data_IF_264244955796
#
_entry.id   IF_264244955796
#
_cell.length_a   1.000
_cell.length_b   1.000
_cell.length_c   1.000
_cell.angle_alpha   90.00
_cell.angle_beta   90.00
_cell.angle_gamma   90.00
#
_symmetry.space_group_name_H-M   'P 1'
#
loop_
_entity.id
_entity.type
_entity.pdbx_description
1 polymer ?
#
# COMPACT_ATOMS: atom_id res chain seq x y z
N UNK A 1 4.12 0.49 -6.47
CA UNK A 1 4.65 -0.07 -8.04
C UNK A 1 5.71 0.47 -8.96
N UNK A 2 6.83 0.30 -8.54
CA UNK A 2 7.91 1.09 -9.71
C UNK A 2 7.96 0.89 -11.12
N UNK A 3 7.00 0.18 -11.91
CA UNK A 3 6.85 -0.13 -13.00
C UNK A 3 8.56 0.18 -13.84
N UNK A 4 7.65 0.91 -15.40
CA UNK A 4 9.13 0.52 -15.86
C UNK A 4 10.38 1.33 -15.60
N UNK A 5 10.22 1.92 -14.14
CA UNK A 5 11.57 2.95 -13.55
C UNK A 5 12.36 1.44 -13.38
N UNK A 6 11.85 0.45 -12.61
CA UNK A 6 12.75 -0.36 -13.10
C UNK A 6 14.17 -1.32 -13.80
N UNK A 7 13.49 -1.07 -14.83
CA UNK A 7 13.95 -1.24 -16.42
C UNK A 7 15.61 -0.52 -16.14
N UNK A 8 15.33 0.35 -15.65
CA UNK A 8 16.14 1.47 -15.54
C UNK A 8 17.64 0.80 -14.78
N UNK A 9 18.87 0.82 -15.74
CA UNK A 9 19.71 0.71 -14.45
C UNK A 9 20.36 1.44 -13.38
N UNK A 10 20.44 2.67 -13.46
CA UNK A 10 20.88 3.56 -12.70
C UNK A 10 19.64 3.46 -11.48
N UNK A 11 18.66 3.22 -11.89
CA UNK A 11 17.46 3.53 -10.58
C UNK A 11 17.87 2.10 -9.93
N UNK A 12 17.79 0.89 -10.11
CA UNK A 12 18.34 -0.37 -9.82
C UNK A 12 19.29 -0.24 -8.76
N UNK A 13 20.74 0.49 -9.75
CA UNK A 13 22.19 0.79 -8.98
C UNK A 13 21.64 1.72 -7.37
N UNK A 14 20.60 3.07 -7.69
CA UNK A 14 19.89 3.87 -6.51
C UNK A 14 19.43 3.06 -5.86
N UNK A 15 18.60 2.16 -6.05
CA UNK A 15 18.02 1.47 -4.88
C UNK A 15 18.52 0.79 -4.04
N UNK A 16 19.51 -0.31 -4.72
CA UNK A 16 20.86 -0.78 -3.88
C UNK A 16 21.60 0.27 -3.25
N UNK A 17 22.29 1.27 -3.85
CA UNK A 17 23.28 2.14 -2.87
C UNK A 17 22.29 2.49 -1.60
N UNK A 18 21.13 2.76 -1.98
CA UNK A 18 20.27 3.20 -0.69
C UNK A 18 19.86 1.80 0.17
N UNK A 19 19.76 1.30 0.02
CA UNK A 19 19.58 -0.46 1.16
C UNK A 19 20.61 -0.31 1.57
N UNK A 20 22.32 -0.38 0.76
CA UNK A 20 23.50 -0.73 1.83
C UNK A 20 23.35 0.91 2.83
N UNK A 21 23.42 1.85 2.22
CA UNK A 21 23.49 3.41 3.10
C UNK A 21 22.36 3.30 4.37
N UNK A 22 21.19 2.24 4.17
CA UNK A 22 20.63 2.26 5.27
C UNK A 22 20.79 1.45 6.31
N UNK A 23 21.52 0.17 5.73
CA UNK A 23 22.50 -0.99 6.43
C UNK A 23 23.44 -0.35 7.54
N UNK A 24 24.07 0.61 6.75
CA UNK A 24 25.08 1.25 7.76
C UNK A 24 24.97 2.39 8.68
N UNK A 25 23.34 3.16 7.92
CA UNK A 25 22.58 3.96 9.08
C UNK A 25 22.25 2.86 10.65
N UNK A 26 21.72 1.81 10.42
CA UNK A 26 21.44 1.38 11.04
C UNK A 26 22.46 0.85 12.42
N UNK A 27 23.05 0.60 11.67
CA UNK A 27 24.23 0.35 12.74
C UNK A 27 24.93 1.13 13.50
N UNK A 28 25.09 2.35 12.93
CA UNK A 28 25.73 3.52 13.16
C UNK A 28 24.69 3.90 14.62
N UNK A 29 23.37 3.76 14.47
CA UNK A 29 22.45 4.07 15.52
C UNK A 29 22.23 3.36 16.35
N UNK A 30 22.94 2.18 16.66
CA UNK A 30 23.12 1.33 17.22
C UNK A 30 22.13 -0.01 17.19
N UNK A 31 21.44 0.36 16.01
CA UNK A 31 20.59 -0.97 15.54
C UNK A 31 20.73 -2.09 14.81
N UNK A 32 21.72 -2.20 14.78
CA UNK A 32 22.83 -3.29 13.98
C UNK A 32 22.09 -4.78 14.73
N UNK A 33 22.27 -4.61 15.41
CA UNK A 33 22.07 -6.61 15.91
C UNK A 33 20.02 -6.68 15.30
N UNK A 34 19.45 -5.81 14.59
CA UNK A 34 18.18 -6.02 13.93
C UNK A 34 18.57 -6.67 12.81
N UNK A 35 17.54 -7.67 12.29
CA UNK A 35 17.14 -8.04 11.17
C UNK A 35 16.13 -7.61 10.57
N UNK A 36 16.40 -6.53 9.68
CA UNK A 36 15.47 -5.45 9.08
C UNK A 36 15.29 -5.99 7.46
N UNK A 37 13.73 -6.36 7.24
CA UNK A 37 13.47 -6.70 5.99
C UNK A 37 13.03 -5.84 5.00
N UNK A 38 13.24 -5.15 4.41
CA UNK A 38 13.10 -4.09 2.92
C UNK A 38 12.91 -4.96 1.52
N UNK A 39 11.73 -4.36 1.06
CA UNK A 39 11.50 -4.47 -0.03
C UNK A 39 12.60 -3.52 -1.49
N UNK A 40 12.82 -3.79 -2.24
CA UNK A 40 13.39 -3.33 -3.23
C UNK A 40 13.39 -4.02 -4.54
N UNK A 41 14.47 -3.02 -5.59
CA UNK A 41 14.63 -3.86 -6.67
C UNK A 41 16.32 -4.67 -6.58
N UNK A 42 16.28 -5.63 -7.20
CA UNK A 42 17.13 -6.26 -7.77
C UNK A 42 17.63 -6.48 -8.98
N UNK A 43 18.78 -6.21 -9.44
CA UNK A 43 19.94 -7.26 -10.72
C UNK A 43 19.69 -8.89 -10.68
N UNK A 44 19.29 -9.46 -11.60
CA UNK A 44 19.70 -10.13 -11.94
C UNK A 44 21.12 -10.78 -12.58
N UNK A 45 21.79 -11.26 -11.56
CA UNK A 45 23.15 -11.22 -12.46
C UNK A 45 23.99 -11.51 -13.62
N UNK A 46 23.19 -12.83 -14.12
CA UNK A 46 23.14 -13.29 -15.46
C UNK A 46 22.72 -13.01 -16.54
N UNK A 47 21.10 -12.61 -17.02
CA UNK A 47 20.37 -11.90 -17.50
C UNK A 47 20.75 -10.41 -17.42
N UNK A 48 21.41 -9.62 -16.48
CA UNK A 48 20.92 -8.27 -15.86
C UNK A 48 19.49 -7.71 -16.21
N UNK A 49 18.55 -8.48 -16.21
CA UNK A 49 17.11 -8.03 -15.98
C UNK A 49 16.80 -7.30 -14.63
N UNK A 50 15.79 -6.96 -14.57
CA UNK A 50 15.47 -6.17 -12.72
C UNK A 50 14.74 -7.85 -11.98
N UNK A 51 14.79 -7.37 -11.00
CA UNK A 51 14.18 -8.78 -9.82
C UNK A 51 13.76 -7.77 -9.04
N UNK A 52 12.42 -8.32 -8.90
CA UNK A 52 11.61 -7.99 -7.44
C UNK A 52 11.94 -8.80 -6.25
N UNK A 53 12.76 -7.96 -5.51
CA UNK A 53 13.48 -8.54 -4.65
C UNK A 53 13.34 -8.05 -2.85
N UNK A 54 13.34 -8.76 -2.22
CA UNK A 54 13.62 -8.08 -0.91
C UNK A 54 15.21 -7.91 -0.47
N UNK A 55 15.71 -7.46 0.71
CA UNK A 55 16.92 -7.88 1.51
C UNK A 55 16.62 -7.80 3.26
N UNK A 56 17.51 -8.45 3.66
CA UNK A 56 17.92 -8.39 5.25
C UNK A 56 18.91 -7.54 5.64
N UNK A 57 18.93 -6.29 6.16
CA UNK A 57 19.60 -5.98 6.61
C UNK A 57 20.12 -6.33 7.71
N UNK A 58 21.46 -6.25 7.95
CA UNK A 58 21.86 -6.70 9.50
C UNK A 58 23.24 -6.80 9.67
N UNK A 59 23.98 -5.72 11.06
CA UNK A 59 25.41 -5.79 11.34
C UNK A 59 26.07 -4.35 10.08
N UNK A 60 25.20 -3.72 9.67
CA UNK A 60 25.67 -2.46 8.76
C UNK A 60 25.96 -2.88 6.94
N UNK A 61 25.25 -4.42 6.93
CA UNK A 61 25.35 -4.90 5.81
C UNK A 61 23.98 -5.36 4.61
N UNK A 62 24.06 -5.38 3.67
CA UNK A 62 23.22 -6.19 3.15
C UNK A 62 23.36 -8.04 3.21
N UNK A 63 22.29 -8.57 4.67
CA UNK A 63 23.65 -9.80 4.68
C UNK A 63 22.56 -10.85 3.70
N UNK A 64 21.46 -10.89 3.46
CA UNK A 64 20.91 -12.00 2.98
C UNK A 64 19.75 -10.96 1.68
N UNK A 65 19.39 -11.85 1.05
CA UNK A 65 17.80 -11.56 0.10
C UNK A 65 17.42 -12.55 -0.70
N UNK A 66 16.07 -12.36 -0.92
CA UNK A 66 15.09 -12.83 -1.69
C UNK A 66 14.74 -12.40 -2.90
N UNK A 67 14.46 -13.15 -4.20
CA UNK A 67 13.84 -12.55 -5.40
C UNK A 67 12.50 -13.42 -5.34
N UNK A 68 11.54 -12.75 -5.68
CA UNK A 68 10.25 -13.21 -5.98
C UNK A 68 9.65 -14.49 -6.81
N UNK A 69 9.38 -14.81 -6.63
CA UNK A 69 9.43 -16.36 -7.65
C UNK A 69 8.13 -16.38 -8.78
N UNK A 70 6.85 -15.97 -7.95
CA UNK A 70 5.87 -15.41 -8.56
C UNK A 70 5.71 -14.18 -9.49
N UNK A 71 6.09 -14.12 -10.96
CA UNK A 71 5.07 -12.84 -11.08
C UNK A 71 3.97 -12.24 -11.84
N UNK A 72 2.77 -11.78 -11.15
CA UNK A 72 1.82 -11.47 -11.64
C UNK A 72 1.55 -10.76 -12.86
N UNK A 73 0.53 -11.19 -13.98
CA UNK A 73 0.55 -10.69 -15.41
C UNK A 73 -1.25 -10.15 -15.28
N UNK A 74 -2.01 -9.72 -14.50
CA UNK A 74 -3.41 -9.61 -14.42
C UNK A 74 -3.78 -8.58 -13.61
N UNK A 75 -4.64 -8.24 -14.12
CA UNK A 75 -5.29 -6.75 -13.22
C UNK A 75 -4.33 -5.73 -13.38
N UNK A 76 -4.00 -5.25 -12.50
CA UNK A 76 -2.90 -3.77 -12.19
C UNK A 76 -1.34 -4.57 -12.65
N UNK A 77 -1.74 -5.79 -12.66
CA UNK A 77 -0.29 -5.98 -12.77
C UNK A 77 0.73 -6.60 -13.52
N UNK A 78 1.75 -6.08 -14.06
CA UNK A 78 2.42 -6.63 -15.20
C UNK A 78 4.20 -6.73 -14.82
N UNK A 79 4.12 -7.40 -13.98
CA UNK A 79 5.40 -8.02 -13.72
C UNK A 79 6.08 -8.81 -14.35
N UNK A 80 5.88 -9.66 -15.22
CA UNK A 80 6.46 -10.74 -16.05
C UNK A 80 7.08 -9.87 -17.04
N UNK A 81 6.73 -8.95 -17.61
CA UNK A 81 7.30 -7.76 -18.35
C UNK A 81 8.59 -7.34 -17.89
N UNK A 82 8.30 -6.80 -16.89
CA UNK A 82 9.41 -5.98 -16.36
C UNK A 82 10.74 -7.00 -16.09
N UNK A 83 10.42 -8.00 -14.82
CA UNK A 83 11.07 -8.76 -13.78
C UNK A 83 11.54 -9.85 -14.40
N UNK A 84 12.13 -10.70 -13.64
CA UNK A 84 12.71 -12.53 -14.20
C UNK A 84 12.30 -12.42 -12.72
N UNK A 85 12.08 -14.14 -12.64
CA UNK A 85 11.80 -14.77 -11.46
C UNK A 85 12.64 -15.33 -11.04
N UNK A 86 12.44 -15.47 -9.39
CA UNK A 86 13.29 -16.11 -8.42
C UNK A 86 13.20 -17.52 -8.75
N UNK A 87 14.56 -18.43 -8.58
CA UNK A 87 14.28 -19.54 -8.45
C UNK A 87 14.72 -20.51 -7.16
N UNK A 88 14.88 -19.74 -5.97
CA UNK A 88 14.90 -20.48 -4.88
C UNK A 88 14.10 -19.64 -3.64
N UNK A 89 13.74 -20.70 -2.58
CA UNK A 89 12.90 -20.24 -1.46
C UNK A 89 14.54 -19.74 -0.41
N UNK A 90 14.22 -18.85 0.55
CA UNK A 90 15.02 -18.76 1.35
C UNK A 90 14.63 -18.46 2.76
N UNK A 91 15.55 -19.14 3.72
CA UNK A 91 15.55 -19.09 4.99
C UNK A 91 15.98 -18.54 5.66
N UNK A 92 15.81 -17.54 6.96
CA UNK A 92 16.44 -16.84 7.45
C UNK A 92 17.11 -17.45 9.19
N UNK A 93 18.41 -17.90 9.69
CA UNK A 93 18.16 -17.94 10.80
C UNK A 93 18.52 -16.51 12.04
N UNK A 94 17.23 -16.07 12.82
CA UNK A 94 17.04 -15.34 13.86
C UNK A 94 17.06 -15.90 15.14
N UNK A 95 17.90 -15.36 16.15
CA UNK A 95 17.83 -15.95 16.89
C UNK A 95 17.63 -17.49 17.23
N UNK A 96 18.15 -18.34 16.69
CA UNK A 96 17.84 -19.98 16.59
C UNK A 96 16.04 -20.14 16.03
N UNK A 97 15.73 -19.18 15.77
CA UNK A 97 14.34 -19.43 14.82
C UNK A 97 14.54 -19.21 13.47
N UNK A 98 14.23 -20.13 12.84
CA UNK A 98 14.02 -20.35 11.28
C UNK A 98 12.81 -19.49 10.43
N UNK A 99 12.96 -18.55 10.00
CA UNK A 99 12.00 -16.84 9.05
C UNK A 99 12.49 -17.61 7.14
N UNK A 100 10.95 -18.53 7.45
CA UNK A 100 10.82 -18.09 5.49
C UNK A 100 10.64 -16.93 5.40
N UNK A 101 11.03 -16.53 4.26
CA UNK A 101 10.38 -15.47 3.49
C UNK A 101 9.77 -15.85 2.45
N UNK A 102 8.95 -14.64 1.99
CA UNK A 102 8.02 -14.66 0.41
C UNK A 102 7.61 -13.35 0.33
N UNK A 103 7.18 -13.03 -0.85
CA UNK A 103 7.26 -11.76 -1.64
C UNK A 103 5.46 -12.00 -2.09
N UNK A 104 4.72 -11.25 -1.62
CA UNK A 104 3.16 -10.87 -2.26
C UNK A 104 2.61 -12.24 -2.85
N UNK A 105 2.68 -12.35 -4.71
CA UNK A 105 2.11 -13.60 -5.25
C UNK A 105 2.74 -14.62 -4.48
N UNK A 106 4.05 -14.91 -4.20
CA UNK A 106 3.94 -15.94 -3.86
C UNK A 106 3.46 -16.82 -2.68
N UNK A 107 2.55 -16.06 -2.10
CA UNK A 107 1.57 -16.67 -1.35
C UNK A 107 -0.11 -17.06 -2.14
N UNK A 108 -0.08 -16.55 -3.20
CA UNK A 108 -1.42 -16.60 -3.87
C UNK A 108 -1.38 -17.69 -4.51
N UNK A 109 -0.11 -18.39 -5.29
CA UNK A 109 -0.11 -19.64 -5.85
C UNK A 109 0.27 -20.81 -5.39
N UNK A 110 -0.05 -21.74 -5.90
CA UNK A 110 -0.38 -22.86 -5.06
C UNK A 110 1.42 -23.33 -5.42
N UNK A 111 2.27 -24.01 -4.77
CA UNK A 111 3.36 -24.87 -5.05
C UNK A 111 4.92 -24.00 -4.52
N UNK A 112 5.53 -23.81 -5.35
CA UNK A 112 6.46 -23.00 -5.61
C UNK A 112 7.08 -22.72 -4.33
N UNK A 113 7.55 -21.19 -3.57
CA UNK A 113 8.49 -21.11 -2.24
C UNK A 113 8.22 -21.27 -1.37
N UNK A 114 6.75 -21.13 -0.95
CA UNK A 114 6.26 -21.82 0.11
C UNK A 114 6.00 -23.56 0.35
N UNK A 115 5.49 -24.19 -0.46
CA UNK A 115 5.48 -25.34 -0.78
C UNK A 115 6.79 -26.14 -0.70
N UNK A 116 8.11 -25.44 -1.22
CA UNK A 116 9.43 -25.70 -0.58
C UNK A 116 10.01 -25.64 0.65
N UNK A 117 9.15 -24.17 1.27
CA UNK A 117 9.41 -23.86 2.45
C UNK A 117 8.46 -24.76 3.70
N UNK A 118 7.81 -24.93 3.26
CA UNK A 118 6.93 -26.08 4.16
C UNK A 118 7.59 -27.42 4.26
N UNK A 119 8.14 -27.83 3.41
CA UNK A 119 9.57 -29.41 3.65
C UNK A 119 10.55 -28.86 4.69
N UNK A 120 10.60 -27.21 5.20
CA UNK A 120 12.22 -27.15 5.40
C UNK A 120 11.64 -26.63 7.25
N UNK A 121 10.52 -27.58 7.59
CA UNK A 121 10.22 -26.80 9.17
C UNK A 121 10.23 -25.22 9.66
N UNK A 122 9.75 -24.48 8.88
CA UNK A 122 10.30 -23.04 9.25
C UNK A 122 9.46 -23.39 10.98
N UNK A 123 9.55 -21.93 11.30
CA UNK A 123 9.48 -21.48 12.40
C UNK A 123 8.14 -20.57 12.20
N UNK A 124 8.46 -20.14 11.40
CA UNK A 124 7.87 -18.23 11.01
C UNK A 124 7.71 -18.26 9.62
N UNK A 125 6.76 -17.93 9.08
CA UNK A 125 6.98 -16.95 7.23
C UNK A 125 6.36 -15.71 7.04
N UNK A 126 7.34 -15.17 7.14
CA UNK A 126 7.47 -13.63 6.79
C UNK A 126 6.93 -12.99 5.50
N UNK A 127 6.03 -12.61 4.78
CA UNK A 127 5.86 -11.89 3.81
C UNK A 127 5.75 -10.75 3.48
N UNK A 128 6.36 -9.81 2.86
CA UNK A 128 6.07 -8.63 2.33
C UNK A 128 5.08 -8.41 1.03
N UNK A 129 4.17 -7.52 1.18
CA UNK A 129 3.15 -7.37 0.34
C UNK A 129 3.17 -5.82 -0.17
N UNK A 130 2.86 -5.53 -1.50
CA UNK A 130 2.84 -4.47 -2.11
C UNK A 130 1.11 -4.79 -2.77
N UNK A 131 0.14 -5.35 -2.14
CA UNK A 131 -1.02 -5.78 -2.28
C UNK A 131 -1.87 -4.76 -2.58
N UNK A 132 -2.73 -4.04 -3.53
CA UNK A 132 -3.44 -3.10 -3.91
C UNK A 132 -5.00 -3.47 -2.97
N UNK A 133 -5.70 -2.39 -2.18
CA UNK A 133 -6.59 -1.97 -1.78
C UNK A 133 -8.09 -2.19 -3.43
N UNK A 134 -8.64 -3.49 -2.89
CA UNK A 134 -9.57 -3.79 -3.66
C UNK A 134 -11.28 -3.82 -2.50
N UNK A 135 -12.36 -3.32 -2.09
CA UNK A 135 -13.59 -3.90 -2.07
C UNK A 135 -13.20 -4.86 -1.60
N UNK A 136 -13.44 -5.31 0.26
CA UNK A 136 -13.84 -6.84 0.53
C UNK A 136 -12.38 -7.91 0.19
N UNK A 137 -11.34 -7.32 -0.11
CA UNK A 137 -9.77 -8.26 -0.38
C UNK A 137 -9.42 -8.30 1.28
N UNK A 138 -9.86 -7.92 2.39
CA UNK A 138 -9.40 -8.35 3.49
C UNK A 138 -9.68 -9.55 3.73
N UNK A 139 -10.84 -10.32 3.63
CA UNK A 139 -11.14 -11.13 4.14
C UNK A 139 -10.61 -12.77 3.21
N UNK A 140 -10.40 -11.89 2.11
CA UNK A 140 -9.42 -12.98 0.90
C UNK A 140 -8.12 -13.12 1.24
N UNK A 141 -7.19 -11.87 1.89
CA UNK A 141 -6.01 -12.19 2.22
C UNK A 141 -6.24 -12.81 3.59
N UNK A 142 -6.87 -12.85 4.67
CA UNK A 142 -6.98 -13.22 5.72
C UNK A 142 -6.97 -14.74 5.29
N UNK A 143 -7.91 -15.34 4.57
CA UNK A 143 -7.92 -16.81 4.09
C UNK A 143 -6.60 -17.02 3.48
N UNK A 144 -6.29 -17.02 3.12
CA UNK A 144 -4.93 -17.15 1.80
C UNK A 144 -4.13 -16.76 3.47
N UNK A 145 -3.72 -16.34 4.07
CA UNK A 145 -2.79 -16.37 5.28
C UNK A 145 -2.94 -17.56 6.41
N UNK A 146 -4.05 -17.90 6.35
CA UNK A 146 -4.42 -19.23 7.02
C UNK A 146 -4.14 -20.71 6.58
N UNK A 147 -4.38 -20.61 5.24
CA UNK A 147 -3.78 -21.50 4.39
C UNK A 147 -2.46 -21.77 4.41
N UNK A 148 -2.00 -20.71 4.11
CA UNK A 148 -0.57 -21.02 4.23
C UNK A 148 0.04 -20.73 5.31
N UNK A 149 -0.44 -20.61 6.40
CA UNK A 149 -0.22 -21.30 7.85
C UNK A 149 -0.58 -22.43 8.44
N UNK A 150 -1.51 -23.48 7.82
CA UNK A 150 -1.44 -24.07 7.73
C UNK A 150 -0.74 -25.28 6.08
N UNK A 151 -0.55 -24.84 5.90
CA UNK A 151 0.73 -25.28 4.81
C UNK A 151 2.23 -25.69 5.66
N UNK A 152 2.80 -24.64 5.49
CA UNK A 152 4.23 -24.47 6.28
C UNK A 152 3.82 -24.93 7.69
N UNK A 153 2.81 -25.48 8.51
CA UNK A 153 2.67 -25.42 9.88
C UNK A 153 3.65 -24.75 10.65
N UNK A 154 3.39 -22.93 11.03
CA UNK A 154 3.67 -22.51 11.02
C UNK A 154 2.61 -20.58 11.10
N UNK A 155 3.23 -19.87 12.09
CA UNK A 155 2.68 -18.74 11.82
C UNK A 155 2.90 -17.56 10.58
N UNK A 156 1.91 -17.27 10.22
CA UNK A 156 2.16 -16.31 8.91
C UNK A 156 2.21 -14.60 9.31
N UNK A 157 2.97 -13.72 8.93
CA UNK A 157 3.21 -12.46 9.08
C UNK A 157 2.96 -11.93 8.16
N UNK A 158 1.99 -11.29 7.46
CA UNK A 158 1.44 -10.49 6.06
C UNK A 158 1.58 -9.11 6.50
N UNK A 159 2.79 -9.14 5.84
CA UNK A 159 3.22 -6.82 6.58
C UNK A 159 2.80 -6.81 4.80
N UNK A 160 1.65 -5.54 4.77
CA UNK A 160 1.46 -4.95 3.52
C UNK A 160 1.93 -3.36 3.21
N UNK A 161 1.87 -2.84 2.20
CA UNK A 161 2.07 -1.33 2.07
C UNK A 161 0.99 -0.30 2.19
N UNK A 162 0.93 0.41 2.63
CA UNK A 162 0.26 1.90 2.96
C UNK A 162 0.44 3.07 1.71
N UNK A 163 -0.45 3.25 1.59
CA UNK A 163 -0.15 4.35 0.75
C UNK A 163 -0.86 4.51 -0.76
N UNK A 164 -0.83 5.50 -1.49
CA UNK A 164 -1.65 5.64 -2.45
C UNK A 164 0.14 6.37 -3.75
N UNK A 165 -0.34 5.67 -4.96
CA UNK A 165 0.63 5.56 -5.79
C UNK A 165 -0.32 5.65 -7.37
N UNK A 166 0.05 6.63 -8.28
CA UNK A 166 -0.63 6.70 -9.18
C UNK A 166 -2.42 6.56 -8.97
N UNK A 167 -2.74 5.44 -9.75
CA UNK A 167 -3.89 4.66 -9.48
C UNK A 167 -4.18 3.99 -8.73
N UNK A 168 -3.16 3.65 -7.85
CA UNK A 168 -3.39 2.67 -6.73
C UNK A 168 -3.47 3.14 -5.57
N UNK A 169 -4.25 2.95 -4.73
CA UNK A 169 -4.24 2.11 -3.34
C UNK A 169 -3.96 1.19 -2.63
N UNK A 170 -3.02 1.54 -1.56
CA UNK A 170 -2.34 0.48 -0.66
C UNK A 170 -3.19 0.69 0.90
N UNK A 171 -3.61 -0.35 1.10
CA UNK A 171 -4.24 -0.01 2.48
C UNK A 171 -3.50 -0.56 3.62
N UNK A 172 -2.65 -1.33 3.90
CA UNK A 172 -2.01 -1.34 4.63
C UNK A 172 -2.84 -2.80 5.86
N UNK A 173 -3.45 -2.36 6.55
CA UNK A 173 -4.26 -3.12 7.42
C UNK A 173 -3.00 -4.98 7.40
N UNK A 174 -1.81 -4.98 7.96
CA UNK A 174 -1.23 -5.77 8.01
C UNK A 174 -1.30 -6.58 9.15
N UNK A 175 -1.08 -8.04 9.14
CA UNK A 175 -1.79 -9.03 10.39
C UNK A 175 -0.83 -10.16 10.80
N UNK A 176 -1.43 -11.00 11.67
CA UNK A 176 -0.23 -11.79 12.16
C UNK A 176 -1.59 -13.00 12.06
N UNK A 177 -1.27 -14.00 11.98
CA UNK A 177 -2.02 -15.43 11.94
C UNK A 177 -1.59 -16.45 12.41
N UNK A 178 -1.52 -17.17 13.27
CA UNK A 178 -1.69 -18.62 14.29
C UNK A 178 -1.04 -19.69 13.28
N UNK A 179 -0.49 -20.67 13.98
CA UNK A 179 -0.88 -21.98 12.83
C UNK A 179 -1.92 -22.68 12.43
N UNK A 180 -2.42 -22.56 13.99
CA UNK A 180 -4.19 -22.96 13.69
C UNK A 180 -5.06 -21.93 12.80
N UNK A 181 -4.38 -20.80 12.04
CA UNK A 181 -5.35 -20.06 12.14
C UNK A 181 -5.91 -18.96 12.10
N UNK A 182 -5.46 -19.18 13.53
CA UNK A 182 -6.21 -18.18 14.97
C UNK A 182 -5.22 -16.46 14.56
N UNK A 183 -6.52 -15.27 14.10
CA UNK A 183 -5.88 -14.16 14.27
C UNK A 183 -5.41 -13.71 15.54
N UNK A 184 -3.51 -13.24 15.23
CA UNK A 184 -3.08 -13.07 16.62
C UNK A 184 -2.90 -11.07 16.98
N UNK A 185 -2.95 -10.43 15.87
CA UNK A 185 -2.46 -9.25 15.55
C UNK A 185 -2.68 -8.58 14.40
N UNK A 186 -3.69 -7.25 14.53
CA UNK A 186 -4.13 -6.65 12.85
C UNK A 186 -3.86 -5.23 13.37
N UNK A 187 -3.10 -4.52 12.87
CA UNK A 187 -2.31 -3.11 12.46
C UNK A 187 -4.24 -2.67 11.81
N UNK A 188 -3.79 -1.16 11.89
CA UNK A 188 -5.06 -0.21 11.12
C UNK A 188 -4.55 -0.35 9.81
N UNK A 189 -5.66 0.06 8.93
CA UNK A 189 -6.07 0.58 7.48
C UNK A 189 -5.64 1.79 7.06
N UNK A 190 -4.93 2.26 5.96
CA UNK A 190 -4.67 3.80 5.52
C UNK A 190 -4.05 4.41 6.38
N UNK A 191 -3.21 3.74 7.05
CA UNK A 191 -2.15 5.04 8.08
C UNK A 191 -0.74 4.08 7.88
N UNK A 192 0.00 5.20 8.22
CA UNK A 192 1.26 5.07 8.89
C UNK A 192 1.90 3.82 10.25
N UNK A 193 1.69 2.69 10.46
CA UNK A 193 2.09 1.96 12.17
C UNK A 193 3.33 1.09 11.99
N UNK A 194 3.21 1.29 13.51
CA UNK A 194 4.36 0.18 13.72
C UNK A 194 3.86 -0.19 15.16
N UNK A 195 3.55 -2.09 14.62
CA UNK A 195 2.81 -2.74 15.22
C UNK A 195 4.13 -3.87 15.93
N UNK A 196 4.37 -4.15 17.52
CA UNK A 196 4.86 -4.82 17.81
C UNK A 196 3.89 -6.71 18.31
N UNK A 197 4.68 -7.36 18.46
CA UNK A 197 4.23 -8.56 18.35
C UNK A 197 5.77 -9.75 18.84
N UNK A 198 5.32 -10.28 20.02
CA UNK A 198 6.18 -11.25 20.71
C UNK A 198 6.27 -12.58 20.26
N UNK A 199 7.33 -12.89 19.21
CA UNK A 199 7.15 -14.26 18.47
C UNK A 199 7.79 -14.89 19.74
N UNK A 200 7.43 -16.58 20.13
CA UNK A 200 8.23 -17.40 20.83
C UNK A 200 7.99 -18.80 19.80
N UNK A 201 8.97 -19.23 18.84
CA UNK A 201 9.33 -20.41 18.41
C UNK A 201 9.09 -21.65 19.31
N UNK A 202 8.97 -21.40 20.82
CA UNK A 202 8.75 -22.78 21.16
C UNK A 202 7.07 -23.11 21.77
N UNK A 203 6.41 -22.06 21.40
CA UNK A 203 4.96 -21.57 22.30
C UNK A 203 4.30 -22.63 21.18
N UNK A 204 3.46 -23.59 21.46
CA UNK A 204 2.13 -24.49 20.76
C UNK A 204 0.86 -23.07 20.11
N UNK A 205 1.09 -22.57 20.70
CA UNK A 205 -0.19 -21.19 19.82
C UNK A 205 0.26 -20.02 20.71
N UNK A 206 0.57 -18.76 19.44
CA UNK A 206 1.50 -17.90 19.98
C UNK A 206 0.26 -16.55 21.27
N UNK A 207 1.17 -16.03 21.51
CA UNK A 207 0.19 -14.87 21.97
C UNK A 207 -0.20 -13.43 21.68
N UNK A 208 -1.61 -13.56 22.06
CA UNK A 208 -2.00 -12.87 21.29
C UNK A 208 -1.56 -10.93 21.44
N UNK A 209 -1.66 -10.15 20.44
CA UNK A 209 -1.34 -8.98 20.27
C UNK A 209 -2.44 -7.87 20.31
N UNK A 210 -2.44 -6.31 20.11
CA UNK A 210 -3.04 -5.82 19.73
C UNK A 210 -4.25 -6.12 17.92
N UNK A 211 -5.26 -6.38 17.89
CA UNK A 211 -6.33 -6.47 16.88
C UNK A 211 -6.93 -5.49 16.74
N UNK A 212 -6.46 -4.65 15.99
CA UNK A 212 -7.24 -3.20 15.61
C UNK A 212 -8.86 -4.04 14.82
N UNK A 213 -10.02 -3.05 15.15
CA UNK A 213 -11.35 -3.39 14.34
C UNK A 213 -11.12 -2.78 13.01
N UNK A 214 -11.68 -3.49 12.19
CA UNK A 214 -12.31 -3.60 10.86
C UNK A 214 -13.12 -1.95 10.68
N UNK A 215 -12.79 -1.38 9.17
CA UNK A 215 -13.30 -0.49 9.41
C UNK A 215 -15.28 -0.42 9.09
N UNK A 216 -15.86 -0.36 8.70
CA UNK A 216 -17.18 0.15 8.37
C UNK A 216 -16.76 -0.02 6.53
N UNK A 217 -17.64 -0.90 5.69
CA UNK A 217 -17.65 -0.83 4.45
C UNK A 217 -17.73 0.44 3.23
N UNK A 218 -18.59 1.37 4.25
CA UNK A 218 -18.78 3.00 3.62
C UNK A 218 -17.24 3.58 4.21
N UNK A 219 -16.58 3.33 5.05
CA UNK A 219 -15.26 4.12 5.86
C UNK A 219 -14.39 3.55 4.93
N UNK A 220 -14.25 2.02 4.75
CA UNK A 220 -13.14 2.06 4.05
C UNK A 220 -13.13 2.47 2.88
N UNK A 221 -14.03 2.88 2.19
CA UNK A 221 -14.04 2.85 0.81
C UNK A 221 -13.69 4.25 0.45
N UNK A 222 -14.15 5.23 1.18
CA UNK A 222 -14.34 6.82 1.98
C UNK A 222 -12.71 6.83 2.10
N UNK A 223 -12.09 6.34 3.30
CA UNK A 223 -10.54 6.58 3.39
C UNK A 223 -9.74 6.02 2.19
N UNK A 224 -10.16 5.51 1.72
CA UNK A 224 -9.26 4.92 0.26
C UNK A 224 -9.47 5.55 -0.45
N UNK A 225 -10.44 6.42 -0.85
CA UNK A 225 -10.49 7.64 -1.26
C UNK A 225 -9.91 8.93 -1.46
N UNK A 226 -9.85 9.32 -0.56
CA UNK A 226 -9.24 9.99 0.70
C UNK A 226 -7.31 10.00 0.58
N UNK A 227 -7.04 9.11 0.73
CA UNK A 227 -5.82 8.62 0.63
C UNK A 227 -4.80 8.17 -0.21
N UNK A 228 -5.87 7.94 -0.99
CA UNK A 228 -5.27 8.05 -2.86
C UNK A 228 -5.44 9.66 -3.54
N UNK A 229 -6.06 10.13 -2.99
CA UNK A 229 -6.05 11.88 -3.38
C UNK A 229 -4.73 12.35 -2.73
N UNK A 230 -4.89 12.29 -1.33
CA UNK A 230 -3.56 13.05 -0.78
C UNK A 230 -2.54 12.10 -0.91
N UNK A 231 -1.75 11.38 -1.82
CA UNK A 231 -0.43 10.91 -1.32
C UNK A 231 -0.33 11.13 -3.22
N UNK A 232 -1.10 11.41 -3.92
CA UNK A 232 -1.11 11.74 -5.82
C UNK A 232 -0.66 13.18 -5.28
N UNK A 233 -1.30 13.79 -4.68
CA UNK A 233 -1.41 15.48 -4.10
C UNK A 233 0.23 15.64 -3.80
N UNK A 234 0.72 14.99 -2.90
CA UNK A 234 1.73 15.48 -1.97
C UNK A 234 2.90 14.57 -3.01
N UNK A 235 3.10 13.75 -3.59
CA UNK A 235 4.10 13.11 -4.65
C UNK A 235 4.33 13.51 -6.22
N UNK A 236 2.98 14.51 -6.04
CA UNK A 236 2.91 15.62 -7.45
C UNK A 236 3.51 16.78 -7.24
N UNK A 237 3.27 17.09 -5.92
CA UNK A 237 3.56 18.36 -5.67
C UNK A 237 2.36 19.31 -5.44
N UNK A 238 1.28 18.99 -5.80
CA UNK A 238 0.37 19.99 -5.88
C UNK A 238 -0.35 20.46 -4.33
N UNK A 239 -0.45 21.65 -4.51
CA UNK A 239 -1.02 22.40 -2.94
C UNK A 239 -2.10 22.68 -2.81
N UNK A 240 -3.16 22.42 -3.55
CA UNK A 240 -4.37 22.49 -3.78
C UNK A 240 -5.30 21.97 -4.78
N UNK A 241 -6.73 21.66 -4.57
CA UNK A 241 -7.48 20.89 -5.43
C UNK A 241 -8.72 22.30 -5.72
N UNK A 242 -9.11 22.53 -7.30
CA UNK A 242 -10.27 22.95 -7.52
C UNK A 242 -10.83 22.19 -8.22
N UNK A 243 -12.30 22.39 -7.84
CA UNK A 243 -13.33 21.78 -8.59
C UNK A 243 -14.69 22.58 -8.56
N UNK A 244 -15.70 21.95 -9.90
CA UNK A 244 -17.19 22.21 -9.99
C UNK A 244 -18.20 22.00 -9.01
N UNK A 245 -18.61 22.89 -7.94
CA UNK A 245 -19.46 23.24 -6.77
C UNK A 245 -20.83 22.89 -7.11
N UNK A 246 -21.58 22.07 -7.96
CA UNK A 246 -22.71 22.47 -8.11
C UNK A 246 -23.91 22.59 -7.04
N UNK A 247 -23.89 22.05 -5.59
CA UNK A 247 -24.96 21.58 -5.12
C UNK A 247 -25.83 20.41 -4.85
N UNK A 248 -25.21 19.79 -6.09
CA UNK A 248 -25.28 18.00 -5.74
C UNK A 248 -24.45 17.22 -4.89
N UNK A 249 -24.88 15.79 -4.88
CA UNK A 249 -24.47 15.33 -3.88
C UNK A 249 -22.82 14.62 -3.98
N UNK A 250 -22.83 14.24 -5.60
CA UNK A 250 -21.89 14.05 -5.90
C UNK A 250 -20.32 14.94 -6.11
N UNK A 251 -20.62 16.33 -6.21
CA UNK A 251 -19.84 17.84 -5.90
C UNK A 251 -19.53 17.74 -4.62
N UNK A 252 -20.54 17.51 -3.50
CA UNK A 252 -20.58 17.91 -2.52
C UNK A 252 -19.63 16.48 -1.54
N UNK A 253 -19.26 15.46 -1.85
CA UNK A 253 -18.63 14.44 -2.11
C UNK A 253 -17.39 14.49 -1.97
N UNK A 254 -17.16 15.08 -3.32
CA UNK A 254 -15.68 15.25 -3.92
C UNK A 254 -15.62 16.48 -2.99
N UNK A 255 -16.01 17.43 -2.57
CA UNK A 255 -15.28 18.44 -1.82
C UNK A 255 -15.01 18.20 -0.27
N UNK A 256 -15.73 17.02 0.07
CA UNK A 256 -15.23 16.89 1.69
C UNK A 256 -14.13 16.16 1.18
N UNK A 257 -13.87 15.10 0.77
CA UNK A 257 -12.77 13.82 0.71
C UNK A 257 -11.93 15.07 0.27
N UNK A 258 -11.47 16.02 -0.53
CA UNK A 258 -10.70 16.66 -0.88
C UNK A 258 -10.21 18.08 0.22
N UNK A 259 -11.27 18.42 1.03
CA UNK A 259 -11.34 19.18 2.20
C UNK A 259 -10.06 18.01 3.37
N UNK A 260 -10.31 16.67 3.95
CA UNK A 260 -9.73 16.14 3.94
C UNK A 260 -8.77 15.44 4.19
N UNK A 261 -8.22 15.32 2.54
CA UNK A 261 -7.17 14.88 2.27
C UNK A 261 -6.17 16.14 2.15
N UNK A 262 -6.17 17.31 1.83
CA UNK A 262 -5.34 18.62 1.88
C UNK A 262 -5.72 19.81 3.07
N UNK A 263 -7.08 19.64 3.62
CA UNK A 263 -7.64 21.02 4.19
C UNK A 263 -8.61 21.42 3.60
N UNK A 264 -9.71 22.26 4.09
CA UNK A 264 -10.23 23.09 3.49
C UNK A 264 -9.76 24.28 2.94
N UNK A 265 -8.48 24.77 3.47
CA UNK A 265 -8.14 25.90 3.40
C UNK A 265 -7.43 25.79 1.87
N UNK A 266 -7.35 24.74 0.96
CA UNK A 266 -6.93 24.25 0.05
C UNK A 266 -7.61 23.87 -1.15
N UNK A 267 -8.86 23.98 -0.59
CA UNK A 267 -9.61 23.50 -1.79
C UNK A 267 -10.75 24.90 -2.07
N UNK A 268 -10.56 25.21 -3.66
CA UNK A 268 -11.26 25.56 -4.16
C UNK A 268 -12.79 25.11 -4.83
N UNK A 269 -13.76 25.76 -4.39
CA UNK A 269 -15.45 25.29 -4.50
C UNK A 269 -15.44 26.35 -5.88
N UNK A 270 -15.80 26.20 -7.27
CA UNK A 270 -16.39 27.31 -8.33
C UNK A 270 -17.99 26.51 -8.38
N UNK A 271 -18.88 27.16 -8.42
CA UNK A 271 -19.73 27.10 -8.69
C UNK A 271 -20.27 27.98 -10.06
N UNK A 272 -20.49 27.15 -10.81
CA UNK A 272 -20.86 28.09 -12.36
C UNK A 272 -22.72 27.79 -12.56
N UNK A 273 -23.53 28.63 -12.32
CA UNK A 273 -24.85 28.76 -12.32
C UNK A 273 -24.87 29.00 -13.51
N UNK A 274 -26.02 28.40 -14.20
CA UNK A 274 -26.76 28.92 -15.66
C UNK A 274 -28.14 29.49 -15.17
N UNK A 275 -29.06 29.64 -16.53
CA UNK A 275 -30.31 30.06 -15.95
C UNK A 275 -31.11 29.26 -15.57
N UNK A 276 -30.80 27.81 -15.77
CA UNK A 276 -31.43 26.86 -15.30
C UNK A 276 -31.21 26.65 -13.87
N UNK A 277 -29.98 26.92 -12.98
CA UNK A 277 -29.82 26.45 -11.67
C UNK A 277 -30.51 27.17 -10.63
N UNK A 278 -31.34 26.39 -9.68
CA UNK A 278 -31.54 26.86 -8.55
C UNK A 278 -31.34 27.41 -7.91
N UNK A 279 -31.13 28.39 -6.98
CA UNK A 279 -31.58 29.48 -6.09
C UNK A 279 -30.78 28.45 -4.87
N UNK A 280 -31.55 27.38 -4.41
CA UNK A 280 -31.27 26.46 -3.34
C UNK A 280 -30.05 25.47 -3.25
N UNK A 281 -29.54 25.53 -4.44
CA UNK A 281 -28.44 24.53 -5.09
C UNK A 281 -27.06 25.38 -4.88
N UNK A 282 -27.31 26.65 -5.07
CA UNK A 282 -26.32 27.79 -4.93
C UNK A 282 -26.00 27.95 -3.39
N UNK A 283 -27.11 27.82 -3.11
CA UNK A 283 -26.82 28.21 -1.24
C UNK A 283 -26.46 26.84 -0.72
N UNK A 284 -26.66 25.66 -0.73
CA UNK A 284 -26.29 24.71 -0.52
C UNK A 284 -24.48 24.54 -1.02
N UNK A 285 -24.29 24.87 -2.00
CA UNK A 285 -22.84 24.95 -2.24
C UNK A 285 -22.02 25.65 -1.58
N UNK A 286 -22.33 26.90 -1.19
CA UNK A 286 -22.08 27.90 -0.21
C UNK A 286 -21.78 27.31 1.23
N UNK A 287 -22.74 26.69 2.00
CA UNK A 287 -22.93 26.88 3.26
C UNK A 287 -21.62 25.05 3.28
N UNK A 288 -22.03 24.47 2.08
CA UNK A 288 -21.15 23.46 2.19
C UNK A 288 -19.80 23.77 2.30
N UNK A 289 -18.94 24.54 1.47
CA UNK A 289 -17.25 25.19 1.16
C UNK A 289 -17.41 25.97 2.85
N UNK A 290 -18.45 26.82 2.86
CA UNK A 290 -18.27 27.28 4.63
C UNK A 290 -17.71 26.18 5.73
N UNK A 291 -19.23 25.14 5.64
CA UNK A 291 -18.87 24.01 6.77
C UNK A 291 -16.96 23.46 6.18
N UNK A 292 -17.29 22.96 5.28
CA UNK A 292 -15.35 22.90 5.32
C UNK A 292 -14.30 23.09 5.32
N UNK A 293 -14.61 24.58 5.13
CA UNK A 293 -13.51 25.87 5.22
C UNK A 293 -13.16 25.97 4.18
N UNK A 294 -13.35 25.53 2.86
CA UNK A 294 -13.23 25.33 1.55
C UNK A 294 -13.56 26.84 0.82
N UNK A 295 -12.55 27.57 0.04
CA UNK A 295 -12.87 28.93 -0.78
C UNK A 295 -14.10 28.70 -1.87
N UNK A 296 -15.22 29.57 -2.02
CA UNK A 296 -16.09 29.84 -2.67
C UNK A 296 -15.81 30.90 -3.63
N UNK A 297 -16.17 30.46 -4.73
CA UNK A 297 -15.94 31.28 -6.23
C UNK A 297 -17.39 30.79 -7.06
N UNK A 298 -18.59 32.62 -7.46
CA UNK A 298 -19.28 31.94 -7.78
C UNK A 298 -19.02 32.38 -9.48
N UNK A 299 -18.94 31.86 -10.77
CA UNK A 299 -18.60 32.34 -12.01
C UNK A 299 -19.62 31.46 -13.14
N UNK A 300 -20.87 32.71 -13.12
CA UNK A 300 -21.53 32.55 -14.04
C UNK A 300 -21.09 32.37 -15.47
N UNK A 301 -21.91 31.11 -16.02
CA UNK A 301 -21.91 30.22 -17.39
C UNK A 301 -22.86 31.34 -18.70
N UNK A 302 -23.47 32.18 -17.71
CA UNK A 302 -24.62 32.76 -18.86
C UNK A 302 -24.44 33.73 -20.14
N UNK A 303 -23.26 34.31 -19.65
CA UNK A 303 -22.60 35.29 -20.72
C UNK A 303 -21.78 34.15 -21.94
N UNK A 304 -21.15 33.07 -21.60
CA UNK A 304 -20.66 32.58 -22.80
C UNK A 304 -21.59 31.54 -23.39
N UNK A 305 -22.29 30.50 -22.76
CA UNK A 305 -23.33 30.62 -23.26
C UNK A 305 -24.54 30.94 -24.60
N UNK A 306 -24.67 31.97 -23.89
CA UNK A 306 -25.38 33.27 -24.84
C UNK A 306 -24.43 34.04 -26.05
N UNK A 307 -22.88 33.90 -26.20
CA UNK A 307 -21.77 34.08 -27.19
C UNK A 307 -22.25 32.81 -27.90
N UNK A 308 -21.86 31.90 -27.95
CA UNK A 308 -21.76 30.32 -28.29
C UNK A 308 -23.47 30.31 -29.16
N UNK A 309 -24.72 30.80 -28.46
CA UNK A 309 -26.01 30.70 -29.47
C UNK A 309 -26.08 32.14 -30.54
N UNK A 310 -25.15 32.69 -30.79
CA UNK A 310 -24.90 33.75 -31.62
C UNK A 310 -24.33 33.60 -32.77
N UNK A 311 -23.53 32.43 -32.13
CA UNK A 311 -22.61 31.69 -33.35
C UNK A 311 -23.28 30.84 -34.21
N UNK A 312 -23.91 30.04 -33.61
CA UNK A 312 -24.83 29.09 -34.04
C UNK A 312 -26.04 29.40 -34.63
#
# INVERSE_FOLDING_TARGET
>A
PIEDLALRRTFRQAAWDKANELATQLNDDGLGDLFVVVGTVGTDRKTSKPRNRLVVLHQGVVWAGYDKHFLPNYGVFDEFRIFSAGDRSVTLDVDGATIGVAICEDIWQDGGPVADLATKNIDLLLTINGSPYEEGKTNTRFELAQRRAAEVNAPVIYLNQVGGQDDLVFDGGSFVVDADGTLIERSPMFMENLTFWDFDSAAEHQAKAEIVPELDPDEEVYTACVLGLKDYMAKNHFTGVTLGLSGGIDSALVAAMAADACGGENVWGISMPSMYSSDGSKDDAADLASNIGAHYEVQPIEPLFNAYQQQL
#
